data_IF_002069342306
#
_entry.id   IF_002069342306
#
_cell.length_a   1.000
_cell.length_b   1.000
_cell.length_c   1.000
_cell.angle_alpha   90.00
_cell.angle_beta   90.00
_cell.angle_gamma   90.00
#
_symmetry.space_group_name_H-M   'P 1'
#
loop_
_entity.id
_entity.type
_entity.pdbx_description
1 polymer ?
#
# COMPACT_ATOMS: atom_id res chain seq x y z
N UNK A 1 -19.30 -9.70 7.02
CA UNK A 1 -19.77 -10.46 6.18
C UNK A 1 -20.16 -9.85 5.18
N UNK A 2 -19.25 -8.75 4.30
CA UNK A 2 -19.36 -7.61 3.14
C UNK A 2 -18.75 -8.85 2.49
N UNK A 3 -17.53 -9.16 2.28
CA UNK A 3 -17.04 -10.09 1.27
C UNK A 3 -17.64 -11.77 1.10
N UNK A 4 -18.30 -12.08 1.82
CA UNK A 4 -19.09 -13.51 1.52
C UNK A 4 -20.10 -13.07 0.35
N UNK A 5 -20.37 -12.27 0.62
CA UNK A 5 -21.96 -12.35 -1.10
C UNK A 5 -20.89 -12.01 -2.37
N UNK A 6 -19.43 -11.06 -2.09
CA UNK A 6 -18.84 -10.96 -3.61
C UNK A 6 -18.42 -12.02 -3.83
N UNK A 7 -18.25 -13.11 -2.94
CA UNK A 7 -17.27 -14.37 -3.13
C UNK A 7 -18.62 -15.65 -3.88
N UNK A 8 -19.47 -15.19 -3.68
CA UNK A 8 -20.91 -16.12 -4.18
C UNK A 8 -20.99 -15.61 -5.93
N UNK A 9 -20.36 -14.40 -6.45
CA UNK A 9 -20.29 -14.01 -7.68
C UNK A 9 -18.94 -14.41 -8.29
N UNK A 10 -17.82 -14.73 -7.57
CA UNK A 10 -16.71 -15.01 -8.35
C UNK A 10 -16.33 -15.66 -9.45
N UNK A 11 -17.53 -16.63 -10.17
CA UNK A 11 -17.49 -17.24 -11.70
C UNK A 11 -17.73 -16.19 -12.51
N UNK A 12 -18.60 -15.31 -11.53
CA UNK A 12 -18.79 -13.60 -13.09
C UNK A 12 -17.89 -12.80 -13.27
N UNK A 13 -17.01 -12.59 -11.95
CA UNK A 13 -16.15 -11.60 -11.98
C UNK A 13 -14.61 -12.86 -13.03
N UNK A 14 -14.44 -13.57 -12.93
CA UNK A 14 -13.42 -14.66 -13.46
C UNK A 14 -13.98 -14.64 -14.78
N UNK A 15 -15.14 -14.50 -15.32
CA UNK A 15 -15.32 -14.26 -16.78
C UNK A 15 -15.26 -13.09 -17.30
N UNK A 16 -15.83 -11.86 -16.57
CA UNK A 16 -15.60 -10.39 -16.82
C UNK A 16 -14.50 -9.66 -16.47
N UNK A 17 -13.80 -9.82 -15.67
CA UNK A 17 -12.55 -8.64 -15.21
C UNK A 17 -13.44 -8.00 -14.13
N UNK A 18 -14.84 -7.47 -14.24
CA UNK A 18 -15.96 -6.60 -13.48
C UNK A 18 -16.04 -7.34 -11.58
N UNK A 19 -15.59 -6.02 -11.22
CA UNK A 19 -15.93 -5.92 -9.71
C UNK A 19 -17.25 -6.43 -9.04
N UNK A 20 -17.49 -7.80 -8.12
CA UNK A 20 -18.64 -7.93 -7.93
C UNK A 20 -19.12 -7.58 -6.50
N UNK A 21 -18.80 -6.44 -6.41
CA UNK A 21 -18.82 -5.32 -5.34
C UNK A 21 -20.40 -4.63 -4.89
N UNK A 22 -20.30 -3.44 -3.72
CA UNK A 22 -21.96 -2.81 -3.99
C UNK A 22 -21.65 -1.92 -5.08
N UNK A 23 -20.34 -1.75 -6.45
CA UNK A 23 -20.53 -0.94 -7.41
C UNK A 23 -21.47 -1.91 -8.62
N UNK A 24 -21.28 -2.94 -8.05
CA UNK A 24 -21.63 -3.75 -9.28
C UNK A 24 -22.73 -3.27 -10.45
N UNK A 25 -22.12 -3.36 -11.49
CA UNK A 25 -22.98 -2.26 -12.61
C UNK A 25 -23.09 -1.17 -12.83
N UNK A 26 -22.00 -0.70 -12.39
CA UNK A 26 -21.48 0.99 -11.86
C UNK A 26 -20.18 1.35 -12.98
N UNK A 27 -19.90 2.20 -14.07
CA UNK A 27 -18.89 1.92 -14.50
C UNK A 27 -17.49 2.63 -13.68
N UNK A 28 -17.11 2.83 -12.28
CA UNK A 28 -16.86 3.21 -11.26
C UNK A 28 -16.20 2.40 -10.23
N UNK A 29 -16.47 1.17 -10.08
CA UNK A 29 -16.64 0.20 -8.76
C UNK A 29 -15.87 0.45 -7.40
N UNK A 30 -14.78 0.81 -7.98
CA UNK A 30 -13.48 1.10 -6.72
C UNK A 30 -13.85 2.49 -6.79
N UNK A 31 -13.70 3.30 -6.67
CA UNK A 31 -13.38 4.87 -6.39
C UNK A 31 -14.91 4.96 -5.38
N UNK A 32 -16.26 4.59 -5.59
CA UNK A 32 -17.06 4.78 -4.59
C UNK A 32 -17.17 4.23 -3.80
N UNK A 33 -16.34 2.70 -3.64
CA UNK A 33 -16.13 1.96 -1.73
C UNK A 33 -15.36 2.99 -1.07
N UNK A 34 -14.09 3.93 -1.50
CA UNK A 34 -13.54 4.85 -0.55
C UNK A 34 -13.82 6.35 -0.70
N UNK A 35 -14.84 6.53 -1.42
CA UNK A 35 -15.62 7.61 -1.30
C UNK A 35 -16.86 7.68 -0.18
N UNK A 36 -17.21 6.48 -0.27
CA UNK A 36 -18.73 6.47 0.37
C UNK A 36 -18.04 5.65 1.85
N UNK A 37 -17.17 5.11 1.98
CA UNK A 37 -16.34 4.82 3.55
C UNK A 37 -15.87 6.04 3.91
N UNK A 38 -15.29 6.95 3.36
CA UNK A 38 -14.55 8.37 3.92
C UNK A 38 -15.70 9.45 4.05
N UNK A 39 -16.96 8.96 3.93
CA UNK A 39 -17.84 10.27 4.49
C UNK A 39 -18.33 10.02 5.52
N UNK A 40 -18.16 8.65 6.32
CA UNK A 40 -18.56 8.51 7.87
C UNK A 40 -17.14 7.77 8.92
N UNK A 41 -17.15 9.06 9.34
CA UNK A 41 -16.05 9.17 10.40
C UNK A 41 -16.47 7.65 11.11
N UNK A 42 -17.39 7.06 11.72
CA UNK A 42 -17.00 5.74 12.47
C UNK A 42 -16.44 4.63 11.28
N UNK A 43 -16.97 4.50 10.38
CA UNK A 43 -16.69 3.57 9.42
C UNK A 43 -15.18 3.69 9.26
N UNK A 44 -14.67 4.90 8.25
CA UNK A 44 -13.55 5.21 8.30
C UNK A 44 -12.41 4.55 9.42
N UNK A 45 -12.76 4.58 10.82
CA UNK A 45 -11.67 4.62 11.90
C UNK A 45 -11.84 3.20 12.13
N UNK A 46 -13.05 2.40 11.86
CA UNK A 46 -12.99 1.06 12.10
C UNK A 46 -12.49 0.20 10.60
N UNK A 47 -12.30 1.15 9.58
CA UNK A 47 -11.60 0.03 8.36
C UNK A 47 -9.66 0.57 8.58
N UNK A 48 -9.76 1.69 9.23
CA UNK A 48 -8.31 2.43 9.15
C UNK A 48 -8.09 1.44 10.91
N UNK A 49 -8.04 0.95 11.80
CA UNK A 49 -7.79 0.00 12.82
C UNK A 49 -7.75 -1.36 12.50
N UNK A 50 -8.70 -1.62 11.27
CA UNK A 50 -8.79 -3.10 10.75
C UNK A 50 -7.52 -3.21 10.31
N UNK A 51 -6.92 -2.34 9.18
CA UNK A 51 -6.01 -2.22 8.71
C UNK A 51 -4.64 -2.08 9.25
N UNK A 52 -4.67 -1.27 9.84
CA UNK A 52 -3.39 -1.13 11.55
C UNK A 52 -3.45 -2.55 12.00
N UNK A 53 -4.46 -3.24 12.11
CA UNK A 53 -4.26 -4.48 13.24
C UNK A 53 -3.67 -5.31 11.87
N UNK A 54 -4.23 -5.19 10.97
CA UNK A 54 -3.22 -6.55 10.12
C UNK A 54 -1.88 -6.37 9.49
N UNK A 55 -1.41 -5.16 9.62
CA UNK A 55 -0.38 -4.61 9.11
C UNK A 55 0.99 -4.45 10.67
N UNK A 56 0.26 -4.32 11.37
CA UNK A 56 1.03 -3.99 12.55
C UNK A 56 2.24 -4.67 12.62
N UNK A 57 2.18 -5.96 12.69
CA UNK A 57 3.11 -7.27 12.30
C UNK A 57 4.43 -7.23 11.56
N UNK A 58 3.80 -6.80 10.32
CA UNK A 58 4.49 -6.56 8.74
C UNK A 58 5.76 -5.05 9.04
N UNK A 59 4.87 -4.08 9.74
CA UNK A 59 5.65 -3.26 9.77
C UNK A 59 6.66 -2.76 10.52
N UNK A 60 6.67 -3.68 12.11
CA UNK A 60 7.61 -4.14 13.05
C UNK A 60 8.30 -5.21 12.80
N UNK A 61 7.88 -6.29 11.78
CA UNK A 61 9.06 -6.74 11.07
C UNK A 61 10.52 -6.15 9.98
N UNK A 62 9.59 -4.91 9.43
CA UNK A 62 10.35 -4.09 8.00
C UNK A 62 11.22 -3.50 8.75
N UNK A 63 10.92 -2.83 10.35
CA UNK A 63 11.52 -1.79 10.59
C UNK A 63 12.68 -2.34 11.55
N UNK A 64 12.67 -3.86 11.96
CA UNK A 64 13.78 -4.76 12.28
C UNK A 64 14.82 -5.46 11.09
N UNK A 65 14.06 -5.39 10.12
CA UNK A 65 15.01 -6.34 8.89
C UNK A 65 15.85 -5.05 7.86
N UNK A 66 14.64 -3.94 7.96
CA UNK A 66 15.93 -2.81 7.38
C UNK A 66 16.62 -1.97 7.92
N UNK A 67 17.75 -1.58 7.26
CA UNK A 67 18.32 -0.29 7.80
C UNK A 67 17.70 0.72 7.32
N UNK A 68 16.68 1.77 8.01
CA UNK A 68 16.68 3.06 7.52
C UNK A 68 17.75 4.01 8.18
N UNK A 69 18.91 3.65 8.63
CA UNK A 69 19.49 4.51 8.89
C UNK A 69 20.48 5.28 8.26
N UNK A 70 20.04 5.31 7.15
CA UNK A 70 21.32 5.82 6.46
C UNK A 70 20.12 6.46 5.03
N UNK A 71 19.30 7.14 5.79
CA UNK A 71 18.14 7.65 4.51
C UNK A 71 17.68 9.01 5.59
N UNK A 72 16.93 9.94 5.33
CA UNK A 72 16.47 10.76 6.00
C UNK A 72 15.38 11.11 6.19
N UNK A 73 14.77 10.65 4.77
CA UNK A 73 13.31 11.48 4.44
C UNK A 73 12.49 10.12 3.71
N UNK A 74 11.24 9.62 4.34
CA UNK A 74 10.30 9.09 4.35
C UNK A 74 9.23 9.60 3.69
N UNK A 75 8.58 9.17 2.47
CA UNK A 75 7.26 9.51 2.07
C UNK A 75 6.33 8.18 1.62
N UNK A 76 5.37 8.14 2.60
CA UNK A 76 4.57 6.85 3.17
C UNK A 76 2.78 6.92 2.13
N UNK A 77 2.85 6.61 1.34
CA UNK A 77 1.75 6.88 0.12
C UNK A 77 0.70 5.68 0.24
N UNK A 78 -0.36 6.20 0.80
CA UNK A 78 -1.67 5.45 1.27
C UNK A 78 -1.15 4.99 3.08
N UNK A 79 -0.82 6.04 3.65
CA UNK A 79 -0.50 5.74 4.71
C UNK A 79 -1.34 5.43 5.84
N UNK A 80 -2.57 5.57 5.59
CA UNK A 80 -4.01 5.36 6.53
C UNK A 80 -3.32 6.14 8.14
N UNK A 81 -3.44 5.18 9.04
CA UNK A 81 -3.23 6.51 10.41
C UNK A 81 -2.29 6.58 10.57
N UNK A 82 -1.04 6.53 9.47
CA UNK A 82 0.30 6.69 10.02
C UNK A 82 1.53 5.69 10.97
N UNK A 83 0.77 4.47 10.97
CA UNK A 83 1.17 3.49 11.97
C UNK A 83 2.88 3.08 11.70
N UNK A 84 3.31 2.60 9.79
CA UNK A 84 4.28 2.60 9.54
C UNK A 84 5.58 4.01 9.52
N UNK A 85 5.06 5.34 9.75
CA UNK A 85 5.77 6.05 9.44
C UNK A 85 6.41 6.44 11.46
N UNK A 86 4.96 6.40 12.02
CA UNK A 86 5.36 5.67 13.79
C UNK A 86 6.48 4.80 13.87
N UNK A 87 6.32 3.54 13.27
CA UNK A 87 7.42 2.42 13.67
C UNK A 87 8.27 2.51 13.49
N UNK A 88 8.68 3.73 11.94
CA UNK A 88 10.26 4.08 11.41
C UNK A 88 10.65 4.85 12.45
N UNK A 89 10.06 6.01 12.72
CA UNK A 89 10.21 7.09 13.63
C UNK A 89 10.83 6.88 14.74
N UNK A 90 9.94 5.47 15.51
CA UNK A 90 10.25 4.91 16.95
C UNK A 90 11.83 4.61 16.99
N UNK A 91 11.96 3.83 15.70
CA UNK A 91 13.32 3.23 16.05
C UNK A 91 14.21 3.66 15.03
N UNK A 92 14.03 4.54 14.16
CA UNK A 92 15.24 5.55 13.51
C UNK A 92 15.29 7.24 13.80
N UNK A 93 16.04 7.70 14.46
CA UNK A 93 15.95 9.05 15.69
C UNK A 93 15.92 10.03 14.25
N UNK A 94 16.93 9.58 13.52
CA UNK A 94 17.33 10.79 12.75
C UNK A 94 16.26 11.19 10.94
N UNK A 95 15.28 9.97 10.82
CA UNK A 95 14.69 10.25 9.25
C UNK A 95 13.11 10.79 9.86
N UNK A 96 12.93 11.52 8.85
CA UNK A 96 11.55 12.34 8.68
C UNK A 96 10.81 11.53 7.70
N UNK A 97 9.36 11.73 8.13
CA UNK A 97 8.73 10.93 7.67
C UNK A 97 7.20 12.01 7.01
N UNK A 98 6.86 11.65 6.36
CA UNK A 98 5.68 12.14 5.70
C UNK A 98 4.54 11.33 5.06
N UNK A 99 3.27 11.35 6.13
CA UNK A 99 2.67 10.28 5.45
C UNK A 99 1.12 10.94 4.65
N UNK A 100 0.63 9.94 3.41
CA UNK A 100 0.11 11.13 2.49
C UNK A 100 -0.92 9.92 2.39
N UNK A 101 -2.61 10.37 2.77
CA UNK A 101 -3.85 9.91 2.18
C UNK A 101 -4.77 10.92 1.84
N UNK A 102 -5.90 10.36 1.62
CA UNK A 102 -7.48 10.85 1.48
C UNK A 102 -7.38 11.84 2.53
N UNK A 103 -7.74 13.28 2.20
CA UNK A 103 -8.14 14.37 3.21
C UNK A 103 -8.58 13.89 4.88
N UNK A 104 -10.06 13.20 4.34
CA UNK A 104 -10.76 12.30 5.77
C UNK A 104 -10.15 12.06 6.69
N UNK A 105 -8.68 11.24 6.41
CA UNK A 105 -8.20 10.45 7.43
C UNK A 105 -7.23 11.64 7.83
N UNK A 106 -6.44 12.64 7.28
CA UNK A 106 -6.07 13.54 8.26
C UNK A 106 -5.69 13.83 9.53
N UNK A 107 -7.15 13.95 10.22
CA UNK A 107 -7.87 14.45 11.56
C UNK A 107 -6.96 13.01 12.50
N UNK A 108 -7.15 11.75 12.01
CA UNK A 108 -7.01 10.78 12.82
C UNK A 108 -5.47 10.23 12.56
N UNK A 109 -4.78 10.22 12.02
CA UNK A 109 -3.31 10.09 11.88
C UNK A 109 -2.95 11.21 12.72
N UNK A 110 -3.32 12.74 12.77
CA UNK A 110 -2.49 13.93 13.28
C UNK A 110 -2.71 13.50 15.27
N UNK A 111 -3.77 12.98 15.42
CA UNK A 111 -3.79 12.59 16.49
C UNK A 111 -3.38 11.73 16.93
N UNK A 112 -2.68 10.66 16.14
CA UNK A 112 -2.33 9.40 16.46
C UNK A 112 -0.86 9.99 16.45
N UNK A 113 -0.48 10.46 15.87
CA UNK A 113 1.45 11.19 15.34
C UNK A 113 1.17 11.66 17.08
N UNK A 114 0.14 12.45 17.73
CA UNK A 114 0.71 13.62 18.77
C UNK A 114 0.57 13.02 19.64
N UNK A 115 -0.17 11.61 19.95
CA UNK A 115 -0.23 10.60 21.02
C UNK A 115 1.30 10.21 21.18
N UNK A 116 2.04 9.82 20.58
CA UNK A 116 3.22 9.20 20.24
C UNK A 116 4.68 10.42 20.67
N UNK A 117 3.93 11.67 20.41
CA UNK A 117 4.99 12.97 20.03
C UNK A 117 6.30 13.00 19.47
N UNK A 118 5.18 12.45 18.37
CA UNK A 118 5.66 12.54 17.20
C UNK A 118 5.55 13.54 15.75
N UNK A 119 5.08 14.65 16.50
CA UNK A 119 4.70 15.49 15.42
C UNK A 119 5.97 16.80 14.91
N UNK A 120 6.81 16.46 15.26
CA UNK A 120 7.94 16.99 14.85
C UNK A 120 8.42 16.51 13.65
N UNK A 121 8.60 14.95 13.90
CA UNK A 121 9.19 14.05 12.64
C UNK A 121 8.19 13.39 11.63
N UNK A 122 7.10 13.56 11.89
CA UNK A 122 5.98 12.89 10.53
C UNK A 122 5.07 14.06 10.50
N UNK A 123 5.31 14.39 9.47
CA UNK A 123 4.27 15.21 8.29
C UNK A 123 2.97 14.68 8.18
N UNK A 124 1.83 15.12 7.57
CA UNK A 124 0.71 14.63 7.06
C UNK A 124 0.16 15.76 5.87
N UNK A 125 0.58 15.13 4.87
CA UNK A 125 0.10 15.30 3.81
C UNK A 125 -1.42 14.69 3.16
N UNK A 126 -2.20 15.46 2.17
CA UNK A 126 -3.33 15.50 2.33
C UNK A 126 -3.27 15.08 0.48
N UNK A 127 -4.14 14.60 0.25
CA UNK A 127 -4.32 14.18 -1.59
C UNK A 127 -4.73 13.21 -2.23
N UNK A 128 -4.69 12.26 -3.57
CA UNK A 128 -5.07 11.66 -4.06
C UNK A 128 -3.81 10.89 -5.02
N UNK A 129 -3.49 9.82 -4.37
CA UNK A 129 -2.06 9.41 -5.05
C UNK A 129 -2.30 9.02 -6.55
N UNK A 130 -3.55 8.45 -7.11
CA UNK A 130 -3.68 8.41 -8.70
C UNK A 130 -3.86 9.54 -9.00
N UNK A 131 -4.08 11.02 -8.33
CA UNK A 131 -3.78 12.03 -9.20
C UNK A 131 -2.58 13.46 -8.84
N UNK A 132 -2.26 12.96 -7.97
CA UNK A 132 -1.60 13.93 -7.00
C UNK A 132 -0.04 13.20 -7.25
N UNK A 133 1.42 14.43 -7.34
CA UNK A 133 2.20 13.85 -7.56
C UNK A 133 2.95 13.20 -5.96
N UNK A 134 4.08 12.72 -6.03
CA UNK A 134 4.44 12.06 -5.20
C UNK A 134 5.42 13.46 -4.29
N UNK A 135 5.82 13.49 -3.15
CA UNK A 135 7.14 14.34 -2.86
C UNK A 135 8.36 13.81 -3.06
N UNK A 136 9.19 14.66 -2.90
CA UNK A 136 10.65 13.69 -3.00
C UNK A 136 11.08 13.40 -1.96
N UNK A 137 11.86 11.71 -1.79
CA UNK A 137 11.97 11.33 -0.59
C UNK A 137 13.33 10.36 -0.50
N UNK A 138 14.00 9.97 0.27
CA UNK A 138 14.82 8.61 -0.18
C UNK A 138 14.05 7.31 -0.11
N UNK A 139 13.33 7.43 0.67
CA UNK A 139 12.15 5.87 0.60
C UNK A 139 11.17 6.52 0.18
N UNK A 140 10.35 5.83 -0.44
CA UNK A 140 9.11 5.99 -1.23
C UNK A 140 8.18 4.53 -0.28
N UNK A 141 7.31 4.41 0.26
CA UNK A 141 6.59 3.27 0.50
C UNK A 141 5.05 3.37 0.33
N UNK A 142 4.73 1.50 0.20
CA UNK A 142 3.59 1.58 -0.50
C UNK A 142 3.09 0.52 0.12
N UNK A 143 2.11 0.35 1.24
CA UNK A 143 1.47 -0.87 2.27
C UNK A 143 -0.11 -1.10 1.71
N UNK A 144 -0.18 -2.59 1.03
CA UNK A 144 -1.37 -2.59 0.38
C UNK A 144 -1.65 -1.69 -0.48
N UNK A 145 -1.09 -0.93 -1.42
CA UNK A 145 -2.07 -0.12 -2.43
C UNK A 145 -1.89 -0.44 -3.65
N UNK A 146 -0.61 -1.06 -4.35
CA UNK A 146 -0.38 -1.44 -5.56
C UNK A 146 -1.18 -3.00 -5.94
N UNK A 147 -1.53 -4.31 -5.31
CA UNK A 147 -2.60 -5.31 -4.98
C UNK A 147 -3.69 -4.47 -5.35
N UNK A 148 -4.37 -3.75 -4.56
CA UNK A 148 -5.71 -3.08 -5.10
C UNK A 148 -5.67 -2.30 -6.44
N UNK A 149 -5.04 -2.53 -7.44
CA UNK A 149 -5.13 -1.99 -8.93
C UNK A 149 -4.97 -2.69 -9.88
N UNK A 150 -5.25 -2.65 -11.35
CA UNK A 150 -5.13 -2.87 -12.49
C UNK A 150 -3.73 -2.79 -13.18
N UNK A 151 -2.75 -3.37 -13.79
CA UNK A 151 -1.29 -3.81 -14.19
C UNK A 151 -0.81 -2.07 -14.77
N UNK A 152 -1.80 -1.42 -15.38
CA UNK A 152 -1.05 0.22 -15.82
C UNK A 152 -1.20 1.00 -14.54
N UNK A 153 -1.90 0.87 -13.58
CA UNK A 153 -2.65 1.36 -12.84
C UNK A 153 -1.14 1.85 -11.89
N UNK A 154 -0.82 0.68 -11.80
CA UNK A 154 0.68 -0.24 -10.69
C UNK A 154 2.00 0.40 -11.80
N UNK A 155 2.01 0.22 -12.65
CA UNK A 155 3.23 0.88 -13.76
C UNK A 155 3.24 2.33 -13.22
N UNK A 156 1.83 3.06 -13.47
CA UNK A 156 2.37 4.72 -13.40
C UNK A 156 2.22 4.47 -11.94
N UNK A 157 1.87 4.23 -10.89
CA UNK A 157 2.23 4.34 -9.75
C UNK A 157 3.86 4.17 -9.03
N UNK A 158 4.05 3.29 -9.74
CA UNK A 158 5.74 2.76 -9.75
C UNK A 158 6.57 3.75 -10.44
N UNK A 159 5.95 4.49 -11.70
CA UNK A 159 6.76 5.44 -12.46
C UNK A 159 6.77 7.09 -12.08
N UNK A 160 5.73 7.10 -11.17
CA UNK A 160 5.59 8.43 -10.08
C UNK A 160 6.44 8.29 -8.52
N UNK A 161 6.75 6.98 -8.25
CA UNK A 161 7.60 6.69 -7.16
C UNK A 161 9.15 7.07 -7.54
N UNK A 162 9.58 6.46 -9.02
CA UNK A 162 10.58 6.44 -9.30
C UNK A 162 10.92 7.69 -9.73
N UNK A 163 10.49 8.41 -9.88
CA UNK A 163 10.37 10.15 -10.48
C UNK A 163 10.67 10.89 -8.81
N UNK A 164 9.41 10.29 -7.91
CA UNK A 164 10.16 10.64 -6.45
C UNK A 164 11.13 10.04 -5.98
N UNK A 165 11.65 9.29 -5.60
CA UNK A 165 12.63 8.72 -5.32
C UNK A 165 14.29 9.68 -5.37
N UNK A 166 14.77 10.13 -4.59
CA UNK A 166 16.14 10.85 -4.15
C UNK A 166 17.03 9.60 -5.12
N UNK A 167 17.97 10.01 -5.60
CA UNK A 167 18.99 9.06 -6.50
C UNK A 167 19.87 8.59 -5.06
N UNK A 168 20.44 7.05 -4.95
CA UNK A 168 20.45 5.95 -4.35
C UNK A 168 19.34 5.61 -3.12
N UNK A 169 18.04 6.17 -3.11
CA UNK A 169 16.85 5.98 -2.72
C UNK A 169 15.86 4.29 -3.35
N UNK A 170 14.99 4.21 -2.33
CA UNK A 170 14.11 2.88 -2.75
C UNK A 170 12.19 3.49 -2.79
N UNK A 171 12.01 2.30 -3.41
CA UNK A 171 10.93 1.90 -3.52
C UNK A 171 10.54 0.73 -2.71
N UNK A 172 9.87 1.16 -1.30
CA UNK A 172 9.11 -0.49 -0.70
C UNK A 172 7.51 -0.80 -0.68
N UNK A 173 7.22 -1.62 -1.37
CA UNK A 173 6.08 -2.34 -1.60
C UNK A 173 5.89 -3.59 -0.33
N UNK A 174 5.11 -3.54 0.64
CA UNK A 174 4.81 -3.84 1.95
C UNK A 174 3.32 -5.28 1.20
N UNK A 175 2.96 -5.82 0.39
CA UNK A 175 2.54 -6.52 0.44
C UNK A 175 2.75 -8.37 0.56
N UNK A 176 0.97 -8.99 -0.27
CA UNK A 176 1.60 -10.86 0.22
C UNK A 176 1.85 -10.95 -1.35
N UNK A 177 3.02 -10.61 -1.63
CA UNK A 177 3.76 -11.28 -2.96
C UNK A 177 3.66 -12.77 -3.09
N UNK A 178 3.36 -12.80 -4.35
CA UNK A 178 3.15 -14.62 -4.60
C UNK A 178 4.33 -15.27 -5.02
N UNK A 179 4.98 -15.98 -4.84
CA UNK A 179 6.00 -17.10 -5.51
C UNK A 179 5.68 -17.18 -7.12
N UNK A 180 6.93 -16.60 -8.30
CA UNK A 180 6.87 -16.76 -9.50
C UNK A 180 6.24 -18.04 -10.23
N UNK A 181 5.84 -18.82 -9.81
CA UNK A 181 4.98 -19.94 -10.26
C UNK A 181 3.94 -20.32 -10.02
N UNK A 182 2.87 -18.96 -8.75
CA UNK A 182 1.94 -18.98 -8.22
C UNK A 182 1.29 -20.44 -8.11
N UNK A 183 1.87 -20.86 -6.93
CA UNK A 183 1.59 -22.14 -6.09
C UNK A 183 1.44 -22.08 -4.44
N UNK A 184 2.54 -21.57 -3.74
CA UNK A 184 2.81 -21.56 -2.65
C UNK A 184 2.38 -20.96 -1.58
N UNK A 185 2.26 -19.07 -1.95
CA UNK A 185 1.95 -18.32 -1.16
C UNK A 185 -0.20 -18.47 -1.00
N UNK A 186 -0.21 -19.53 -0.76
CA UNK A 186 -2.10 -19.45 -0.49
C UNK A 186 -2.99 -18.80 -0.02
N UNK A 187 -2.70 -17.26 0.88
CA UNK A 187 -3.07 -16.42 1.38
C UNK A 187 -2.87 -15.20 0.42
N UNK A 188 -1.98 -15.11 -0.52
CA UNK A 188 -1.39 -13.97 -1.70
C UNK A 188 -2.36 -14.73 -2.81
N UNK A 189 -2.73 -16.19 -3.03
CA UNK A 189 -3.52 -16.48 -4.10
C UNK A 189 -5.08 -16.23 -4.14
N UNK A 190 -5.46 -16.65 -2.95
CA UNK A 190 -6.56 -16.10 -2.23
C UNK A 190 -7.25 -14.44 -2.46
N UNK A 191 -6.16 -13.77 -1.54
CA UNK A 191 -6.45 -12.18 -1.82
C UNK A 191 -6.94 -11.77 -3.23
N UNK A 192 -6.01 -12.06 -3.80
CA UNK A 192 -5.67 -11.94 -5.48
C UNK A 192 -6.95 -12.06 -6.17
N UNK A 193 -7.67 -13.32 -5.58
CA UNK A 193 -9.01 -13.80 -5.96
C UNK A 193 -10.33 -12.50 -5.51
N UNK A 194 -10.12 -12.06 -3.92
CA UNK A 194 -10.56 -10.84 -3.67
C UNK A 194 -10.03 -9.53 -4.27
N UNK A 195 -8.79 -9.30 -4.19
CA UNK A 195 -9.16 -8.26 -5.27
C UNK A 195 -9.77 -7.90 -6.77
N UNK A 196 -9.84 -9.01 -7.71
CA UNK A 196 -10.48 -9.28 -8.79
C UNK A 196 -12.02 -9.09 -8.18
N UNK A 197 -12.82 -9.79 -6.78
CA UNK A 197 -14.34 -9.39 -6.68
C UNK A 197 -14.06 -8.36 -6.28
N UNK A 198 -13.47 -7.25 -5.37
CA UNK A 198 -14.06 -6.35 -5.42
C UNK A 198 -13.25 -4.95 -5.92
N UNK A 199 -12.35 -5.16 -6.96
CA UNK A 199 -11.81 -4.27 -7.56
C UNK A 199 -11.65 -4.30 -8.86
N UNK A 200 -12.25 -5.79 -9.36
CA UNK A 200 -12.07 -5.62 -11.14
C UNK A 200 -10.67 -6.29 -11.44
N UNK A 201 -10.06 -5.79 -12.19
CA UNK A 201 -8.88 -6.04 -12.92
C UNK A 201 -7.42 -5.93 -11.68
N UNK A 202 -8.19 -5.81 -10.28
CA UNK A 202 -6.92 -5.53 -9.48
C UNK A 202 -6.43 -7.24 -9.04
N UNK A 203 -5.35 -7.18 -8.68
CA UNK A 203 -4.76 -8.55 -8.25
C UNK A 203 -3.26 -8.51 -7.35
N UNK A 204 -2.72 -9.73 -6.76
CA UNK A 204 -1.60 -9.87 -6.02
C UNK A 204 -0.59 -9.82 -7.18
N UNK A 205 0.70 -9.91 -6.89
CA UNK A 205 1.56 -10.09 -7.96
C UNK A 205 2.70 -10.70 -7.43
N UNK A 206 3.59 -11.09 -8.20
CA UNK A 206 4.90 -12.03 -7.69
C UNK A 206 6.39 -10.83 -8.11
N UNK A 207 7.41 -11.71 -7.55
CA UNK A 207 8.65 -10.30 -7.08
C UNK A 207 9.13 -10.70 -8.99
N UNK A 208 8.88 -11.38 -10.18
CA UNK A 208 9.19 -11.03 -11.10
C UNK A 208 7.71 -9.87 -11.97
N UNK A 209 7.42 -9.94 -11.62
CA UNK A 209 6.20 -8.87 -12.13
C UNK A 209 6.85 -7.42 -11.43
N UNK A 210 7.10 -7.23 -9.71
CA UNK A 210 7.35 -6.50 -9.90
C UNK A 210 8.39 -5.77 -10.36
N UNK A 211 9.60 -6.79 -10.70
CA UNK A 211 10.86 -6.38 -11.13
C UNK A 211 10.78 -6.09 -12.53
N UNK A 212 9.88 -6.59 -12.98
CA UNK A 212 9.49 -6.05 -14.89
C UNK A 212 9.34 -4.69 -14.39
N UNK A 213 7.97 -4.10 -13.57
CA UNK A 213 7.69 -2.61 -13.58
C UNK A 213 8.95 -1.95 -13.51
N UNK A 214 8.98 -2.54 -11.93
CA UNK A 214 10.37 -1.22 -11.36
C UNK A 214 11.41 -1.07 -12.62
N UNK A 215 11.92 -1.85 -13.34
CA UNK A 215 12.64 -1.97 -14.37
C UNK A 215 12.58 -1.14 -15.74
N UNK A 216 10.98 -0.95 -15.51
CA UNK A 216 10.59 -0.32 -16.78
C UNK A 216 10.61 1.22 -16.38
N UNK A 217 10.48 1.07 -14.83
CA UNK A 217 10.44 2.88 -14.91
C UNK A 217 12.12 3.28 -14.40
N UNK A 218 13.16 2.65 -14.14
CA UNK A 218 14.37 2.81 -14.20
C UNK A 218 15.14 2.26 -13.30
N UNK A 219 14.84 2.01 -12.03
CA UNK A 219 15.13 1.05 -10.82
C UNK A 219 16.59 0.34 -11.41
N UNK A 220 17.38 -0.04 -10.62
CA UNK A 220 18.16 -0.62 -10.98
C UNK A 220 18.65 -2.40 -10.72
N UNK A 221 17.94 -2.18 -9.20
CA UNK A 221 17.75 -3.62 -9.06
C UNK A 221 16.27 -4.56 -7.79
N UNK A 222 16.16 -5.23 -7.57
CA UNK A 222 14.89 -5.44 -6.60
C UNK A 222 15.46 -6.84 -5.55
N UNK A 223 14.64 -6.62 -4.67
CA UNK A 223 15.11 -7.63 -3.56
C UNK A 223 13.75 -8.05 -3.15
N UNK A 224 13.61 -9.05 -2.55
CA UNK A 224 12.61 -9.36 -1.56
C UNK A 224 12.79 -9.88 -0.10
N UNK A 225 12.33 -9.09 1.20
CA UNK A 225 12.72 -9.38 2.25
C UNK A 225 11.44 -10.23 2.87
N UNK A 226 11.18 -11.26 3.34
CA UNK A 226 9.77 -12.06 4.02
C UNK A 226 9.47 -10.92 5.15
N UNK A 227 8.50 -10.93 5.68
CA UNK A 227 8.21 -10.02 6.92
C UNK A 227 7.27 -10.97 7.83
N UNK A 228 5.89 -10.84 8.16
CA UNK A 228 4.52 -11.82 8.79
C UNK A 228 4.68 -12.70 7.69
N UNK A 229 3.92 -13.84 8.40
CA UNK A 229 2.97 -14.92 7.45
C UNK A 229 3.45 -14.72 6.01
N UNK A 230 2.32 -14.36 5.01
CA UNK A 230 2.51 -14.29 3.77
C UNK A 230 3.01 -12.69 3.10
N UNK A 231 3.09 -11.90 3.75
CA UNK A 231 3.66 -10.42 3.44
C UNK A 231 4.94 -10.53 3.67
N UNK A 232 6.04 -9.98 2.36
CA UNK A 232 6.61 -9.98 2.21
C UNK A 232 6.91 -7.64 1.70
N UNK A 233 8.58 -7.39 1.88
CA UNK A 233 8.30 -6.26 1.15
C UNK A 233 9.28 -6.15 -0.31
N UNK A 234 9.07 -5.78 -1.11
CA UNK A 234 9.47 -5.90 -2.35
C UNK A 234 9.87 -4.77 -2.39
N UNK A 235 11.32 -4.06 -2.48
CA UNK A 235 12.26 -3.36 -2.77
C UNK A 235 12.93 -3.23 -4.22
N UNK A 236 12.47 -1.71 -4.75
CA UNK A 236 13.50 -1.40 -5.44
C UNK A 236 14.48 -0.21 -5.49
N UNK A 237 15.67 -0.65 -5.71
CA UNK A 237 16.43 0.39 -5.91
C UNK A 237 16.98 1.57 -6.69
N UNK A 238 17.01 2.79 -6.61
CA UNK A 238 17.52 3.73 -7.45
C UNK A 238 18.69 4.04 -8.20
#
# INVERSE_FOLDING_TARGET
>A
NRLYKFWGDLDEGLKTGLPQNEGKGKEHGNMDFFTELYKDETKLKEFMDAMTGIQTGNFVALVNKIDFSQYNTLFDVGGADGWLSIQICLKHPNIQCTTFDLSPVEPLVKNKIAYFNLSDRINVASGDFLKDDFQKADVITMGNILHGLDEETKQNLINKAYQAVNDGGALIAIENIIDNERRQNTFGLLMSLNMLVENGDAFDYTLNDFERWTKVSGFKRTELIPLTGPTSAAIAYK
#
